data_IF_866676281971
#
_entry.id   IF_866676281971
#
_cell.length_a   1.000
_cell.length_b   1.000
_cell.length_c   1.000
_cell.angle_alpha   90.00
_cell.angle_beta   90.00
_cell.angle_gamma   90.00
#
_symmetry.space_group_name_H-M   'P 1'
#
loop_
_entity.id
_entity.type
_entity.pdbx_description
1 polymer ?
#
# COMPACT_ATOMS: atom_id res chain seq x y z
N UNK A 1 5.82 -16.81 -2.99
CA UNK A 1 6.00 -16.10 -3.45
C UNK A 1 6.12 -17.14 -5.19
N UNK A 2 5.13 -16.40 -6.12
CA UNK A 2 5.74 -17.07 -7.31
C UNK A 2 6.03 -16.23 -8.66
N UNK A 3 7.03 -16.89 -9.24
CA UNK A 3 7.87 -15.83 -10.24
C UNK A 3 7.93 -16.55 -11.99
N UNK A 4 7.44 -15.67 -12.28
CA UNK A 4 8.01 -16.11 -14.39
C UNK A 4 8.70 -15.68 -14.35
N UNK A 5 9.34 -16.23 -15.61
CA UNK A 5 11.00 -15.65 -16.23
C UNK A 5 10.71 -15.68 -18.07
N UNK A 6 9.22 -16.12 -18.17
CA UNK A 6 8.79 -16.26 -19.64
C UNK A 6 7.82 -15.38 -20.02
N UNK A 7 7.45 -14.47 -19.19
CA UNK A 7 6.44 -13.68 -19.64
C UNK A 7 4.95 -14.30 -19.20
N UNK A 8 5.08 -14.97 -17.95
CA UNK A 8 3.46 -15.34 -17.22
C UNK A 8 3.26 -16.74 -17.26
N UNK A 9 3.86 -17.23 -18.93
CA UNK A 9 3.81 -18.51 -19.60
C UNK A 9 3.82 -20.06 -17.98
N UNK A 10 5.07 -20.03 -18.00
CA UNK A 10 5.55 -20.68 -16.79
C UNK A 10 5.74 -19.59 -15.34
N UNK A 11 5.12 -20.61 -14.09
CA UNK A 11 5.16 -20.25 -12.71
C UNK A 11 6.24 -20.75 -11.61
N UNK A 12 6.99 -20.40 -11.44
CA UNK A 12 8.26 -21.10 -9.98
C UNK A 12 7.16 -20.83 -9.14
N UNK A 13 7.57 -21.76 -8.05
CA UNK A 13 7.45 -20.91 -6.59
C UNK A 13 8.81 -20.27 -6.01
N UNK A 14 8.82 -19.80 -5.71
CA UNK A 14 10.00 -18.57 -4.93
C UNK A 14 9.87 -18.25 -3.76
N UNK A 15 11.19 -19.01 -2.74
CA UNK A 15 10.81 -18.55 -1.17
C UNK A 15 11.13 -16.81 -0.73
N UNK A 16 10.24 -16.59 -0.25
CA UNK A 16 10.53 -14.75 -0.45
C UNK A 16 9.99 -14.51 1.54
N UNK A 17 11.14 -13.91 2.12
CA UNK A 17 10.93 -13.44 2.91
C UNK A 17 10.36 -11.86 3.63
N UNK A 18 8.72 -11.87 4.03
CA UNK A 18 8.67 -10.53 3.98
C UNK A 18 8.60 -10.63 6.10
N UNK A 19 9.31 -9.09 5.93
CA UNK A 19 9.17 -9.17 7.24
C UNK A 19 8.18 -8.48 8.10
N UNK A 20 7.62 -7.94 9.10
CA UNK A 20 6.72 -7.31 9.61
C UNK A 20 7.18 -5.79 10.28
N UNK A 21 6.41 -5.19 10.28
CA UNK A 21 6.73 -3.41 10.60
C UNK A 21 7.37 -3.58 12.25
N UNK A 22 8.65 -3.18 12.16
CA UNK A 22 8.74 -2.49 13.86
C UNK A 22 8.18 -2.96 14.88
N UNK A 23 6.28 -2.84 14.93
CA UNK A 23 5.58 -3.48 15.89
C UNK A 23 5.19 -4.77 16.08
N UNK A 24 5.93 -5.83 14.74
CA UNK A 24 5.55 -7.12 14.70
C UNK A 24 4.31 -7.02 13.94
N UNK A 25 3.81 -6.34 13.14
CA UNK A 25 2.55 -6.13 12.22
C UNK A 25 3.11 -6.43 10.82
N UNK A 26 2.29 -7.62 10.27
CA UNK A 26 2.46 -8.82 9.59
C UNK A 26 2.07 -7.96 8.47
N UNK A 27 1.92 -7.12 6.80
CA UNK A 27 1.56 -7.04 6.46
C UNK A 27 1.05 -7.74 5.45
N UNK A 28 -0.76 -7.55 4.94
CA UNK A 28 -1.62 -8.31 3.83
C UNK A 28 -1.45 -7.88 2.74
N UNK A 29 -1.45 -8.75 1.94
CA UNK A 29 -0.62 -8.65 0.80
C UNK A 29 -2.79 -8.41 -0.78
N UNK A 30 -3.78 -8.16 0.34
CA UNK A 30 -4.98 -8.44 0.07
C UNK A 30 -5.37 -7.10 -0.86
N UNK A 31 -6.58 -7.21 -1.73
CA UNK A 31 -7.29 -6.21 -2.50
C UNK A 31 -6.45 -4.98 -2.60
N UNK A 32 -4.92 -5.00 -3.08
CA UNK A 32 -4.01 -3.76 -3.28
C UNK A 32 -3.52 -4.19 -4.69
N UNK A 33 -3.61 -2.99 -5.59
CA UNK A 33 -3.50 -2.73 -6.64
C UNK A 33 -1.94 -3.66 -6.88
N UNK A 34 -1.42 -3.80 -8.42
CA UNK A 34 0.07 -3.82 -8.58
C UNK A 34 0.95 -2.82 -7.97
N UNK A 35 2.18 -3.89 -8.08
CA UNK A 35 3.33 -3.02 -7.46
C UNK A 35 4.30 -2.17 -8.98
N UNK A 36 4.94 -1.81 -8.14
CA UNK A 36 6.05 -0.83 -8.91
C UNK A 36 7.20 -0.75 -8.71
N UNK A 37 8.20 -1.46 -10.20
CA UNK A 37 9.69 -0.40 -9.60
C UNK A 37 9.87 0.41 -10.26
N UNK A 38 10.91 1.50 -9.36
CA UNK A 38 11.37 3.02 -9.18
C UNK A 38 12.45 2.79 -10.23
N UNK A 39 12.21 3.82 -10.89
CA UNK A 39 13.20 3.98 -12.10
C UNK A 39 14.31 5.52 -11.56
N UNK A 40 13.68 5.79 -10.52
CA UNK A 40 14.39 6.92 -10.37
C UNK A 40 15.12 7.28 -8.91
N UNK A 41 16.17 8.15 -8.81
CA UNK A 41 16.77 8.46 -7.23
C UNK A 41 17.53 7.36 -7.14
N UNK A 42 17.62 6.75 -5.42
CA UNK A 42 19.11 6.63 -4.34
C UNK A 42 18.50 4.90 -4.71
N UNK A 43 16.88 4.87 -4.57
CA UNK A 43 16.02 3.50 -4.79
C UNK A 43 15.67 3.07 -6.45
N UNK A 44 16.53 3.21 -7.22
CA UNK A 44 16.46 2.98 -8.61
C UNK A 44 16.32 1.48 -8.42
N UNK A 45 15.26 0.24 -9.03
CA UNK A 45 15.49 -0.95 -9.01
C UNK A 45 14.75 -1.28 -7.96
N UNK A 46 14.45 -0.82 -6.79
CA UNK A 46 13.64 -1.33 -5.67
C UNK A 46 12.02 -1.25 -6.31
N UNK A 47 11.48 -3.19 -5.72
CA UNK A 47 10.47 -3.32 -6.05
C UNK A 47 9.85 -2.71 -4.86
N UNK A 48 8.35 -1.61 -5.19
CA UNK A 48 7.32 -2.15 -4.14
C UNK A 48 6.02 -1.94 -4.58
N UNK A 49 5.54 -2.22 -3.30
CA UNK A 49 3.91 -2.64 -3.69
C UNK A 49 3.26 -2.49 -2.27
N UNK A 50 1.51 -1.60 -2.37
CA UNK A 50 0.87 -1.40 -1.51
C UNK A 50 0.77 -2.45 -0.64
N UNK A 51 0.41 -2.48 0.55
CA UNK A 51 -0.32 -3.88 1.44
C UNK A 51 -0.90 -3.02 2.57
N UNK A 52 -1.47 -4.32 3.78
CA UNK A 52 -2.49 -3.15 4.43
C UNK A 52 -1.98 -4.47 5.48
N UNK A 53 -2.51 -3.89 6.57
CA UNK A 53 -2.87 -4.28 7.96
C UNK A 53 -4.10 -4.32 8.86
N UNK A 54 -4.66 -5.24 8.78
CA UNK A 54 -6.25 -5.67 9.29
C UNK A 54 -6.18 -5.54 10.57
N UNK A 55 -4.99 -4.75 11.45
CA UNK A 55 -5.45 -4.65 12.90
C UNK A 55 -5.35 -6.02 13.78
N UNK A 56 -4.83 -7.33 13.25
CA UNK A 56 -5.36 -8.98 13.58
C UNK A 56 -6.22 -9.87 13.32
N UNK A 57 -7.43 -8.82 12.80
CA UNK A 57 -8.22 -9.73 11.70
C UNK A 57 -9.41 -8.54 11.52
N UNK A 58 -10.11 -8.97 10.12
CA UNK A 58 -10.44 -8.06 9.10
C UNK A 58 -12.45 -8.38 9.75
N UNK A 59 -12.31 -7.30 10.98
CA UNK A 59 -14.03 -7.40 11.52
C UNK A 59 -14.18 -5.65 11.89
N UNK A 60 -15.53 -5.47 11.81
CA UNK A 60 -16.10 -4.27 11.82
C UNK A 60 -15.66 -3.46 12.96
N UNK A 61 -15.62 -4.43 13.95
CA UNK A 61 -14.90 -3.91 14.90
C UNK A 61 -13.67 -3.21 15.25
N UNK A 62 -12.86 -3.53 14.52
CA UNK A 62 -11.49 -3.24 14.32
C UNK A 62 -11.23 -2.29 12.64
N UNK A 63 -12.40 -1.84 12.20
CA UNK A 63 -11.84 -0.96 10.78
C UNK A 63 -11.21 0.05 11.24
N UNK A 64 -11.86 0.76 12.63
CA UNK A 64 -11.12 2.38 13.03
C UNK A 64 -9.65 1.67 13.40
N UNK A 65 -9.34 0.74 12.98
CA UNK A 65 -7.57 0.62 13.46
C UNK A 65 -6.64 -0.09 12.05
N UNK A 66 -7.65 -0.51 11.13
CA UNK A 66 -6.89 -0.97 9.98
C UNK A 66 -6.07 0.27 9.12
N UNK A 67 -4.88 0.21 8.80
CA UNK A 67 -4.55 0.84 8.06
C UNK A 67 -3.72 0.16 6.74
N UNK A 68 -3.35 0.94 5.34
CA UNK A 68 -2.73 1.02 4.02
C UNK A 68 -0.80 0.95 4.68
N UNK A 69 -0.36 0.08 4.05
CA UNK A 69 1.11 0.34 4.08
C UNK A 69 1.75 0.08 2.59
N UNK A 70 3.26 -0.22 2.86
CA UNK A 70 3.69 -0.95 1.73
C UNK A 70 4.90 -1.99 1.87
N UNK A 71 4.77 -2.82 1.18
CA UNK A 71 6.50 -3.56 1.43
C UNK A 71 6.92 -3.51 -0.08
N UNK A 72 8.43 -3.44 0.50
CA UNK A 72 9.61 -2.82 -0.31
C UNK A 72 11.06 -3.75 -0.82
N UNK A 73 11.02 -4.30 -1.50
CA UNK A 73 12.41 -5.31 -2.13
C UNK A 73 13.76 -4.55 -3.01
N UNK A 74 14.92 -4.77 -2.07
CA UNK A 74 15.92 -4.27 -2.67
C UNK A 74 16.95 -5.40 -3.97
N UNK A 75 16.48 -7.03 -3.40
CA UNK A 75 16.88 -7.88 -4.05
C UNK A 75 16.60 -8.82 -4.75
N UNK A 76 15.78 -8.06 -5.81
CA UNK A 76 14.66 -8.66 -6.40
C UNK A 76 13.77 -9.86 -6.48
N UNK A 77 12.99 -9.65 -5.35
CA UNK A 77 11.98 -10.04 -4.45
C UNK A 77 12.31 -11.31 -3.35
N UNK A 78 13.39 -11.46 -2.89
CA UNK A 78 13.80 -12.23 -2.18
C UNK A 78 13.41 -12.11 -0.69
N UNK A 79 13.58 -10.68 -0.44
CA UNK A 79 13.55 -10.31 1.75
C UNK A 79 12.75 -8.69 0.84
N UNK A 80 11.50 -8.83 1.70
CA UNK A 80 10.56 -7.27 1.66
C UNK A 80 10.64 -6.80 2.78
N UNK A 81 10.80 -5.68 2.81
CA UNK A 81 10.79 -4.96 4.42
C UNK A 81 9.51 -4.50 4.19
N UNK A 82 8.83 -4.07 5.68
CA UNK A 82 7.47 -3.19 5.48
C UNK A 82 7.88 -1.65 5.58
N UNK A 83 6.72 -1.23 5.08
CA UNK A 83 6.97 0.49 5.49
C UNK A 83 6.61 0.78 6.77
N UNK A 84 6.77 2.50 6.66
CA UNK A 84 5.55 2.56 8.52
C UNK A 84 4.04 2.68 7.77
N UNK A 85 3.40 3.04 8.65
CA UNK A 85 1.84 2.93 8.02
C UNK A 85 1.46 3.87 7.61
N UNK A 86 1.13 3.80 6.37
CA UNK A 86 0.17 5.45 6.14
C UNK A 86 -0.40 5.96 7.01
N UNK A 87 -0.40 7.35 6.87
CA UNK A 87 -0.51 8.48 7.80
C UNK A 87 -2.33 8.47 7.94
N UNK A 88 -2.84 8.04 7.79
CA UNK A 88 -4.42 7.43 8.12
C UNK A 88 -4.76 6.39 8.57
N UNK A 89 -6.24 5.81 9.40
CA UNK A 89 -6.72 4.56 9.89
C UNK A 89 -7.70 4.73 9.36
N UNK A 90 -8.66 3.25 9.27
CA UNK A 90 -9.73 3.32 8.33
C UNK A 90 -9.48 2.85 6.58
N UNK A 91 -7.88 2.59 6.08
CA UNK A 91 -8.13 2.78 4.55
C UNK A 91 -7.63 1.58 4.50
N UNK A 92 -8.07 1.42 3.29
CA UNK A 92 -8.57 -0.06 2.44
C UNK A 92 -7.58 0.02 1.71
N UNK A 93 -8.11 -0.79 0.21
CA UNK A 93 -7.32 -0.73 -1.14
C UNK A 93 -6.37 0.58 -1.16
N UNK A 94 -5.57 0.06 -2.00
CA UNK A 94 -3.91 1.51 -2.50
C UNK A 94 -3.30 0.89 -3.84
N UNK A 95 -3.26 2.00 -4.12
CA UNK A 95 -1.86 1.89 -5.41
C UNK A 95 -0.97 3.07 -5.04
N UNK A 96 -0.17 3.01 -5.95
CA UNK A 96 1.20 3.92 -5.95
C UNK A 96 1.60 3.72 -7.37
N UNK A 97 2.26 5.27 -7.35
CA UNK A 97 2.84 5.75 -8.73
C UNK A 97 4.18 6.14 -8.23
N UNK A 98 5.54 6.02 -9.16
CA UNK A 98 6.25 7.10 -9.01
C UNK A 98 6.39 8.71 -9.74
N UNK A 99 6.18 9.60 -9.21
CA UNK A 99 6.25 10.88 -9.72
C UNK A 99 7.57 11.22 -10.59
N UNK A 100 7.92 12.28 -11.59
CA UNK A 100 8.85 12.77 -12.27
C UNK A 100 9.85 12.84 -11.57
N UNK A 101 9.71 13.77 -10.27
CA UNK A 101 10.73 14.04 -9.71
C UNK A 101 10.97 13.17 -8.55
N UNK A 102 10.81 11.78 -8.39
CA UNK A 102 11.67 10.62 -8.08
C UNK A 102 10.40 10.80 -6.57
N UNK A 103 9.63 11.12 -6.36
CA UNK A 103 8.99 10.68 -4.80
C UNK A 103 7.84 9.44 -5.19
N UNK A 104 7.51 9.10 -4.34
CA UNK A 104 6.01 7.86 -4.84
C UNK A 104 5.16 8.57 -4.08
N UNK A 105 3.66 9.18 -5.16
CA UNK A 105 2.40 9.59 -4.73
C UNK A 105 1.90 7.79 -4.01
N UNK A 106 1.28 8.00 -3.08
CA UNK A 106 0.46 6.44 -2.40
C UNK A 106 -1.06 7.35 -2.47
N UNK A 107 -1.83 6.77 -2.95
CA UNK A 107 -3.48 7.09 -2.87
C UNK A 107 -4.03 5.63 -2.23
N UNK A 108 -5.15 5.57 -1.29
CA UNK A 108 -5.74 4.96 -0.51
C UNK A 108 -7.10 5.08 -0.61
N UNK A 109 -7.91 4.36 -1.05
CA UNK A 109 -9.65 4.12 -0.64
C UNK A 109 -9.87 4.35 0.90
N UNK A 110 -11.30 4.59 1.92
CA UNK A 110 -11.48 4.54 2.60
C UNK A 110 -12.91 3.45 3.19
N UNK A 111 -12.74 2.63 4.17
CA UNK A 111 -13.88 1.79 4.35
C UNK A 111 -14.54 1.54 5.87
N UNK A 112 -13.45 2.78 6.13
CA UNK A 112 -13.78 3.09 7.57
C UNK A 112 -13.77 5.00 8.05
N UNK A 113 -15.03 5.80 8.62
CA UNK A 113 -14.70 6.99 8.90
C UNK A 113 -15.48 7.01 10.23
N UNK A 114 -14.60 8.21 10.88
CA UNK A 114 -15.47 8.89 11.88
C UNK A 114 -16.85 9.86 11.27
N UNK A 115 -17.80 9.31 12.71
CA UNK A 115 -18.98 9.86 12.72
C UNK A 115 -19.47 11.27 12.10
N UNK A 116 -20.33 11.59 11.07
CA UNK A 116 -20.12 12.20 10.25
C UNK A 116 -19.47 12.92 9.10
N UNK A 117 -18.72 12.03 8.93
CA UNK A 117 -17.33 12.45 7.57
C UNK A 117 -17.84 10.88 6.54
N UNK A 118 -17.44 11.42 5.41
CA UNK A 118 -18.35 10.37 4.01
C UNK A 118 -17.09 9.25 3.89
N UNK A 119 -16.94 7.84 4.14
CA UNK A 119 -16.60 6.77 3.88
C UNK A 119 -15.61 6.44 2.71
N UNK A 120 -17.01 7.34 1.77
CA UNK A 120 -16.79 6.65 0.41
C UNK A 120 -15.28 7.96 -0.44
N UNK A 121 -14.78 7.94 0.41
CA UNK A 121 -13.21 9.44 0.04
C UNK A 121 -12.46 8.28 0.12
N UNK A 122 -10.95 8.63 -0.26
CA UNK A 122 -9.61 8.22 -0.33
C UNK A 122 -8.88 9.35 0.39
N UNK A 123 -7.91 9.15 0.38
CA UNK A 123 -6.45 10.08 0.62
C UNK A 123 -5.75 9.93 0.02
N UNK A 124 -5.09 10.75 -0.42
CA UNK A 124 -3.08 10.21 -0.87
C UNK A 124 -1.71 10.98 0.12
N UNK A 125 -1.24 10.33 -0.01
CA UNK A 125 0.26 10.89 0.77
C UNK A 125 1.29 10.70 0.02
N UNK A 126 2.45 10.89 0.48
CA UNK A 126 3.73 11.04 -0.64
C UNK A 126 5.15 10.49 0.07
N UNK A 127 5.77 10.19 -0.63
CA UNK A 127 7.30 9.43 0.07
C UNK A 127 8.56 10.13 -0.56
N UNK A 128 9.27 10.84 -0.49
CA UNK A 128 10.75 11.33 -0.48
C UNK A 128 11.60 9.95 -0.03
N UNK A 129 11.14 9.00 0.35
CA UNK A 129 12.61 7.69 0.88
C UNK A 129 12.59 6.34 0.11
N UNK A 130 11.63 6.55 -0.75
CA UNK A 130 11.68 5.25 -1.63
C UNK A 130 10.82 4.45 -1.24
N UNK A 131 9.71 4.49 -0.58
CA UNK A 131 8.11 4.21 0.03
C UNK A 131 8.53 3.46 1.64
N UNK A 132 9.93 4.40 2.20
CA UNK A 132 10.11 3.64 3.31
C UNK A 132 8.91 4.34 4.59
N UNK A 133 9.02 5.51 4.60
CA UNK A 133 7.76 6.02 5.00
C UNK A 133 6.84 7.43 4.29
N UNK A 134 5.89 7.41 4.62
CA UNK A 134 4.51 8.28 4.18
C UNK A 134 4.51 9.65 4.95
N UNK A 135 4.20 10.91 3.63
CA UNK A 135 3.91 12.31 4.36
C UNK A 135 3.18 12.75 3.41
N UNK A 136 2.58 13.82 3.70
CA UNK A 136 1.68 15.12 3.24
C UNK A 136 0.46 14.44 3.09
N UNK A 137 -0.48 13.56 4.36
CA UNK A 137 -2.19 13.28 4.54
C UNK A 137 -2.86 13.91 3.81
N UNK A 138 -3.41 13.80 2.49
CA UNK A 138 -4.20 14.90 1.90
C UNK A 138 -5.62 13.86 1.14
N UNK A 139 -6.79 14.85 2.14
CA UNK A 139 -8.22 14.77 1.22
C UNK A 139 -8.37 14.34 -0.39
N UNK A 140 -8.51 13.46 -0.70
CA UNK A 140 -9.14 13.15 -2.28
C UNK A 140 -10.83 13.75 -2.38
N UNK A 141 -10.38 15.05 -3.12
CA UNK A 141 -12.10 15.73 -3.57
C UNK A 141 -12.15 15.16 -4.46
N UNK A 142 -11.83 14.07 -5.30
CA UNK A 142 -11.76 13.95 -6.79
C UNK A 142 -11.12 12.66 -7.06
N UNK A 143 -10.75 11.19 -7.73
CA UNK A 143 -12.56 10.77 -8.02
C UNK A 143 -12.92 10.42 -6.83
N UNK A 144 -14.28 10.45 -6.35
CA UNK A 144 -15.04 9.89 -5.65
C UNK A 144 -14.76 8.23 -5.52
N UNK A 145 -14.18 7.52 -4.61
CA UNK A 145 -14.50 6.12 -4.31
C UNK A 145 -15.99 5.66 -4.26
N UNK A 146 -16.61 4.80 -5.29
CA UNK A 146 -17.70 3.67 -5.29
C UNK A 146 -18.71 4.57 -5.46
N UNK A 147 -20.15 4.28 -5.68
CA UNK A 147 -21.61 4.73 -5.88
C UNK A 147 -21.77 5.93 -4.92
N UNK A 148 -21.92 7.26 -5.74
CA UNK A 148 -22.51 8.40 -5.00
C UNK A 148 -23.94 8.62 -4.88
N UNK A 149 -24.44 7.59 -5.54
CA UNK A 149 -26.01 7.90 -5.27
C UNK A 149 -26.63 6.85 -4.88
N UNK A 150 -26.09 6.03 -3.89
CA UNK A 150 -26.68 4.85 -3.18
C UNK A 150 -26.08 4.68 -1.76
N UNK A 151 -26.76 4.14 -0.73
CA UNK A 151 -26.36 3.44 0.34
C UNK A 151 -26.25 2.19 0.02
#
# INVERSE_FOLDING_TARGET
MFRSKDHGKTWTKVQAVIKPDPKGNVPAMHMNEHGITLRRGKHKGRLLRPSRWYAGKNERARWPNHYTNAVFSDDGGKTWQTSAPFPAKGTGEATVAELSDGRIYYNSGRHWAPGGKNPRRGWWAWSDDGGATWKGLTFVKIPPDGPQNSN
#
